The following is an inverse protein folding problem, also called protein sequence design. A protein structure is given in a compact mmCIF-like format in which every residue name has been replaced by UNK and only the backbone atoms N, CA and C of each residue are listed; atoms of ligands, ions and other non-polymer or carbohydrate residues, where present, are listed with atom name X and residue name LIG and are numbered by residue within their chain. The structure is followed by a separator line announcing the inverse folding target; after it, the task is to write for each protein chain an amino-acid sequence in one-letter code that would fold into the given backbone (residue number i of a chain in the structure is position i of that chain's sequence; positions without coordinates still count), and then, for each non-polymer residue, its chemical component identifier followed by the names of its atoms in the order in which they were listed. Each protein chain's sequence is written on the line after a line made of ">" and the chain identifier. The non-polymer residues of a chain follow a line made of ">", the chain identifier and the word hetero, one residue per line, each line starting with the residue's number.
data_IF_226398734452
#
_entry.id   IF_226398734452
#
_cell.length_a   1.000
_cell.length_b   1.000
_cell.length_c   1.000
_cell.angle_alpha   90.00
_cell.angle_beta   90.00
_cell.angle_gamma   90.00
#
_symmetry.space_group_name_H-M   'P 1'
#
loop_
_entity.id
_entity.type
_entity.pdbx_description
1 polymer ?
#
# COMPACT_ATOMS: atom_id res chain seq x y z
N UNK A 1 17.42 12.84 -40.51
CA UNK A 1 17.04 11.97 -39.58
C UNK A 1 15.94 12.64 -39.06
N UNK A 2 14.60 12.34 -38.89
CA UNK A 2 13.83 13.33 -37.94
C UNK A 2 13.54 12.68 -36.73
N UNK A 3 14.09 13.15 -35.77
CA UNK A 3 14.20 12.62 -34.56
C UNK A 3 12.52 13.24 -34.18
N UNK A 4 11.77 11.68 -33.66
CA UNK A 4 10.24 11.88 -33.07
C UNK A 4 10.39 12.32 -31.90
N UNK A 5 9.67 13.57 -31.68
CA UNK A 5 9.26 14.42 -30.69
C UNK A 5 8.89 13.30 -29.71
N UNK A 6 9.55 13.62 -28.21
CA UNK A 6 9.46 12.59 -27.55
C UNK A 6 7.97 12.75 -26.54
N UNK A 7 6.78 12.78 -27.02
CA UNK A 7 5.67 13.30 -26.36
C UNK A 7 5.73 12.52 -25.05
N UNK A 8 6.02 13.68 -24.15
CA UNK A 8 5.77 13.45 -22.36
C UNK A 8 4.42 13.02 -22.16
N UNK A 9 4.92 11.79 -21.28
CA UNK A 9 4.37 10.63 -21.07
C UNK A 9 2.77 11.88 -20.26
N UNK A 10 1.19 10.53 -20.37
CA UNK A 10 0.63 12.14 -20.09
C UNK A 10 0.30 12.41 -18.55
N UNK A 11 1.11 11.84 -17.49
CA UNK A 11 1.41 11.89 -16.40
C UNK A 11 2.38 13.10 -15.81
N UNK A 12 3.09 13.48 -16.79
CA UNK A 12 4.04 14.60 -16.24
C UNK A 12 3.03 16.04 -16.04
N UNK A 13 2.11 16.46 -16.67
CA UNK A 13 1.26 17.72 -16.00
C UNK A 13 -0.24 16.95 -15.49
N UNK A 14 -0.25 16.36 -14.21
CA UNK A 14 -1.72 15.38 -13.30
C UNK A 14 -2.41 17.26 -13.51
N UNK A 15 -3.24 17.08 -14.24
CA UNK A 15 -4.14 18.20 -14.24
C UNK A 15 -4.55 18.79 -12.61
N UNK A 16 -4.93 19.76 -12.30
CA UNK A 16 -5.48 20.39 -10.64
C UNK A 16 -6.69 19.05 -10.38
N UNK A 17 -7.66 18.33 -10.96
CA UNK A 17 -8.21 17.47 -10.63
C UNK A 17 -7.55 15.88 -9.98
N UNK A 18 -6.53 16.00 -11.04
CA UNK A 18 -5.66 14.38 -10.27
C UNK A 18 -5.01 15.17 -9.36
N UNK A 19 -4.58 16.25 -8.94
CA UNK A 19 -3.90 16.47 -7.39
C UNK A 19 -4.65 16.33 -5.99
N UNK A 20 -6.12 17.22 -6.97
CA UNK A 20 -7.28 17.08 -5.50
C UNK A 20 -7.79 15.83 -5.15
N UNK A 21 -8.17 14.48 -6.85
CA UNK A 21 -8.07 13.56 -6.27
C UNK A 21 -7.20 12.33 -5.28
N UNK A 22 -6.21 12.83 -5.99
CA UNK A 22 -4.78 12.11 -5.14
C UNK A 22 -4.88 13.00 -3.33
N UNK A 23 -4.64 14.03 -3.25
CA UNK A 23 -5.15 14.82 -2.19
C UNK A 23 -5.90 14.15 -1.42
N UNK A 24 -7.38 13.86 -1.58
CA UNK A 24 -8.27 13.24 -1.44
C UNK A 24 -8.16 11.86 -0.73
N UNK A 25 -8.09 10.85 -1.71
CA UNK A 25 -7.17 9.86 -1.45
C UNK A 25 -6.51 9.55 -0.53
N UNK A 26 -5.47 10.32 -0.23
CA UNK A 26 -4.27 10.16 1.11
C UNK A 26 -5.03 10.73 2.11
N UNK A 27 -5.78 11.71 2.14
CA UNK A 27 -6.70 11.95 3.32
C UNK A 27 -7.48 10.91 3.63
N UNK A 28 -7.90 10.04 2.93
CA UNK A 28 -9.21 8.98 3.26
C UNK A 28 -8.31 8.25 3.72
N UNK A 29 -6.91 7.34 3.19
CA UNK A 29 -6.16 6.72 3.41
C UNK A 29 -5.48 6.61 4.94
N UNK A 30 -5.37 8.19 5.12
CA UNK A 30 -4.58 8.55 6.90
C UNK A 30 -5.48 7.82 7.70
N UNK A 31 -6.52 8.74 7.34
CA UNK A 31 -7.88 8.61 8.25
C UNK A 31 -8.47 7.54 8.36
N UNK A 32 -8.45 6.50 7.04
CA UNK A 32 -8.96 4.95 7.87
C UNK A 32 -8.04 4.26 8.37
N UNK A 33 -6.49 4.71 7.73
CA UNK A 33 -6.10 3.72 8.93
C UNK A 33 -5.37 4.20 10.45
N UNK A 34 -5.48 5.65 10.70
CA UNK A 34 -5.29 5.96 12.24
C UNK A 34 -6.72 5.65 12.64
N UNK A 35 -8.14 5.74 11.94
CA UNK A 35 -9.08 5.12 12.70
C UNK A 35 -9.41 3.90 13.62
N UNK A 36 -8.49 2.91 12.28
CA UNK A 36 -8.35 1.53 12.43
C UNK A 36 -7.70 1.39 13.83
N UNK A 37 -6.86 2.11 13.73
CA UNK A 37 -5.52 2.26 14.57
C UNK A 37 -5.85 2.37 16.46
N UNK A 38 -6.31 3.29 16.27
CA UNK A 38 -6.40 4.17 17.22
C UNK A 38 -7.92 4.33 17.87
N UNK A 39 -8.97 4.48 16.99
CA UNK A 39 -10.50 3.81 17.91
C UNK A 39 -11.35 3.05 17.14
N UNK A 40 -10.49 1.77 17.32
CA UNK A 40 -11.23 0.38 16.15
C UNK A 40 -12.90 0.37 16.52
N UNK A 41 -13.26 0.66 17.69
CA UNK A 41 -14.84 0.38 17.84
C UNK A 41 -15.30 1.14 17.61
N UNK A 42 -14.90 2.71 18.07
CA UNK A 42 -15.85 3.53 17.27
C UNK A 42 -16.01 3.42 15.31
N UNK A 43 -15.22 2.99 15.03
CA UNK A 43 -15.16 3.30 13.40
C UNK A 43 -16.12 1.76 13.16
N UNK A 44 -15.97 0.66 13.55
CA UNK A 44 -16.62 -0.40 13.69
C UNK A 44 -18.14 -0.11 13.58
N UNK A 45 -18.39 0.46 15.19
CA UNK A 45 -20.01 0.81 15.01
C UNK A 45 -20.43 1.86 14.10
N UNK A 46 -19.25 2.91 13.78
CA UNK A 46 -20.00 3.92 12.66
C UNK A 46 -20.40 3.15 11.44
N UNK A 47 -19.53 2.19 11.11
CA UNK A 47 -19.63 1.30 9.44
C UNK A 47 -20.42 -0.12 9.67
N UNK A 48 -21.02 -0.27 10.81
CA UNK A 48 -21.68 -1.46 11.23
C UNK A 48 -21.17 -2.59 10.83
N UNK A 49 -19.26 -2.37 11.05
CA UNK A 49 -18.68 -3.80 10.65
C UNK A 49 -18.32 -4.05 12.12
N UNK A 50 -17.62 -5.70 12.47
CA UNK A 50 -16.93 -6.37 13.27
C UNK A 50 -15.78 -5.72 14.28
N UNK A 51 -16.11 -5.88 15.36
CA UNK A 51 -15.48 -5.22 16.49
C UNK A 51 -14.41 -6.05 16.97
N UNK A 52 -14.10 -7.25 16.05
CA UNK A 52 -12.38 -7.82 16.09
C UNK A 52 -11.09 -6.81 16.23
N UNK A 53 -10.65 -6.51 17.52
CA UNK A 53 -9.67 -5.41 16.79
C UNK A 53 -8.50 -6.09 16.46
N UNK A 54 -8.19 -7.03 15.44
CA UNK A 54 -7.42 -7.29 14.85
C UNK A 54 -7.54 -7.14 13.69
N UNK A 55 -9.07 -7.71 13.06
CA UNK A 55 -9.70 -7.06 11.84
C UNK A 55 -9.89 -5.42 11.68
N UNK A 56 -9.91 -4.78 12.50
CA UNK A 56 -9.73 -3.54 12.41
C UNK A 56 -8.36 -3.43 11.79
N UNK A 57 -7.76 -3.77 12.73
CA UNK A 57 -5.87 -3.59 12.15
C UNK A 57 -5.36 -3.84 11.56
N UNK A 58 -6.13 -4.83 10.72
CA UNK A 58 -5.65 -5.64 9.26
C UNK A 58 -6.23 -4.84 8.15
N UNK A 59 -7.37 -3.97 8.57
CA UNK A 59 -8.46 -3.17 7.64
C UNK A 59 -7.19 -1.59 7.55
N UNK A 60 -7.38 -1.15 8.54
CA UNK A 60 -6.05 -0.19 8.89
C UNK A 60 -4.40 0.00 7.71
N UNK A 61 -3.50 -1.12 8.07
CA UNK A 61 -2.45 -1.83 7.46
C UNK A 61 -2.68 -2.20 5.97
N UNK A 62 -4.22 -2.50 5.70
CA UNK A 62 -4.59 -2.40 3.86
C UNK A 62 -4.36 -1.09 3.40
N UNK A 63 -5.03 -0.04 4.18
CA UNK A 63 -5.06 1.42 3.89
C UNK A 63 -3.69 2.15 3.94
N UNK A 64 -2.73 2.01 4.90
CA UNK A 64 -1.30 2.68 4.68
C UNK A 64 -1.04 2.08 3.94
N UNK A 65 -1.07 0.82 3.27
CA UNK A 65 -0.24 0.38 1.75
C UNK A 65 -0.80 1.21 0.57
N UNK A 66 -1.99 1.22 0.42
CA UNK A 66 -2.94 2.02 -0.19
C UNK A 66 -2.71 3.82 -0.18
N UNK A 67 -2.24 4.30 0.98
CA UNK A 67 -1.50 5.59 1.39
C UNK A 67 -0.15 5.61 0.67
N UNK A 68 0.81 4.62 0.72
CA UNK A 68 1.76 4.63 0.27
C UNK A 68 1.64 4.77 -1.46
N UNK A 69 0.58 3.97 -1.70
CA UNK A 69 0.48 4.04 -3.42
C UNK A 69 0.26 5.32 -3.81
N UNK A 70 -0.79 6.40 -3.09
CA UNK A 70 -0.97 7.60 -3.46
C UNK A 70 0.44 8.39 -2.99
N UNK A 71 1.11 8.03 -2.19
CA UNK A 71 2.24 9.33 -2.40
C UNK A 71 3.03 9.10 -3.38
N UNK A 72 3.66 7.35 -3.59
CA UNK A 72 4.50 7.55 -4.99
C UNK A 72 4.29 7.64 -5.81
N UNK A 73 2.68 7.69 -6.29
CA UNK A 73 1.98 8.23 -7.67
C UNK A 73 2.23 9.69 -7.55
N UNK A 74 2.38 10.56 -6.55
CA UNK A 74 1.97 11.65 -6.31
C UNK A 74 3.57 12.52 -6.75
N UNK A 75 4.64 11.76 -6.29
CA UNK A 75 6.18 11.92 -6.13
C UNK A 75 6.60 11.87 -7.60
N UNK A 76 5.66 11.55 -9.05
CA UNK A 76 5.99 10.47 -9.96
C UNK A 76 6.85 9.41 -10.04
N UNK A 77 6.62 8.76 -9.37
CA UNK A 77 6.79 7.16 -9.66
C UNK A 77 5.18 6.16 -9.49
N UNK A 78 4.70 6.61 -10.82
CA UNK A 78 3.40 6.29 -11.23
C UNK A 78 3.41 4.59 -11.74
N UNK A 79 4.96 3.91 -12.24
CA UNK A 79 4.97 2.84 -12.33
C UNK A 79 4.78 2.03 -11.13
N UNK A 80 5.65 2.58 -10.48
CA UNK A 80 5.58 2.00 -8.87
C UNK A 80 4.73 2.08 -7.78
N UNK A 81 3.55 2.84 -7.94
CA UNK A 81 2.72 3.18 -6.92
C UNK A 81 1.56 2.15 -7.33
N UNK A 82 1.36 1.23 -7.93
CA UNK A 82 0.32 0.00 -7.99
C UNK A 82 1.26 -1.14 -7.23
N UNK A 83 2.32 -1.47 -7.77
CA UNK A 83 3.21 -2.40 -7.22
C UNK A 83 3.40 -2.47 -6.25
N UNK A 84 3.77 -1.72 -5.60
CA UNK A 84 4.22 -0.72 -4.22
C UNK A 84 3.43 -0.90 -3.04
N UNK A 85 2.29 0.02 -3.57
CA UNK A 85 1.21 -0.17 -2.40
C UNK A 85 0.58 -1.33 -2.14
N UNK A 86 0.74 -2.23 -3.18
CA UNK A 86 -0.07 -4.28 -2.97
C UNK A 86 1.10 -4.46 -2.09
N UNK A 87 2.49 -4.22 -2.46
CA UNK A 87 3.96 -4.44 -1.70
C UNK A 87 3.29 -4.00 0.08
N UNK A 88 3.60 -3.23 -0.11
CA UNK A 88 3.16 -2.27 1.27
C UNK A 88 2.00 -2.87 2.16
N UNK A 89 1.07 -2.82 1.39
CA UNK A 89 -0.39 -3.56 2.29
C UNK A 89 0.31 -4.52 2.75
N UNK A 90 0.94 -6.03 1.80
CA UNK A 90 0.71 -7.53 2.25
C UNK A 90 1.83 -7.31 3.42
N UNK A 91 2.86 -6.65 3.34
CA UNK A 91 3.84 -6.30 4.01
C UNK A 91 3.43 -6.25 5.72
N UNK A 92 2.54 -4.89 5.80
CA UNK A 92 1.89 -4.85 6.85
C UNK A 92 1.00 -5.64 7.48
N UNK A 93 0.39 -5.89 6.42
CA UNK A 93 -0.71 -7.04 6.54
C UNK A 93 -0.61 -8.36 7.32
N UNK A 94 0.92 -9.14 6.76
CA UNK A 94 1.85 -9.92 7.21
C UNK A 94 2.36 -10.11 8.82
N UNK A 95 2.92 -8.13 9.02
CA UNK A 95 3.40 -8.25 10.08
C UNK A 95 2.10 -8.21 11.45
N UNK A 96 1.06 -7.37 10.87
CA UNK A 96 -0.64 -7.38 11.48
C UNK A 96 -0.75 -8.84 11.79
N UNK A 97 -0.93 -9.87 11.26
CA UNK A 97 -1.51 -11.13 11.74
C UNK A 97 -0.27 -11.91 12.35
N UNK A 98 1.23 -11.89 12.43
CA UNK A 98 2.29 -11.91 12.65
C UNK A 98 1.77 -12.24 14.29
N UNK A 99 1.22 -10.34 14.26
CA UNK A 99 1.17 -9.95 15.90
C UNK A 99 0.28 -10.67 16.74
N UNK A 100 -0.69 -10.98 15.77
CA UNK A 100 -2.07 -11.64 16.48
C UNK A 100 -1.78 -12.60 16.51
N UNK A 101 -1.32 -13.57 16.07
CA UNK A 101 -0.50 -14.96 16.38
C UNK A 101 0.47 -14.84 17.56
N UNK A 102 1.18 -14.06 17.01
CA UNK A 102 2.44 -14.12 18.74
C UNK A 102 1.06 -13.87 20.17
N UNK A 103 0.30 -12.99 20.26
CA UNK A 103 -0.66 -12.41 20.77
C UNK A 103 -1.41 -13.73 21.11
N UNK A 104 -1.85 -14.89 20.97
CA UNK A 104 -2.78 -15.80 21.00
C UNK A 104 -4.06 -15.36 20.51
N UNK A 105 -4.39 -14.71 19.90
CA UNK A 105 -5.62 -14.19 19.17
C UNK A 105 -5.82 -15.14 17.79
N UNK A 106 -5.18 -15.24 17.27
CA UNK A 106 -4.65 -16.16 15.94
C UNK A 106 -4.27 -17.30 15.88
N UNK A 107 -4.42 -19.14 16.02
CA UNK A 107 -3.88 -20.08 15.94
C UNK A 107 -3.94 -20.42 14.80
N UNK A 108 -3.09 -21.39 14.41
CA UNK A 108 -3.30 -22.87 13.12
C UNK A 108 -2.58 -22.80 12.18
N UNK A 109 -2.42 -23.67 11.16
CA UNK A 109 -1.36 -23.46 10.14
C UNK A 109 -2.24 -23.10 9.17
N UNK A 110 -3.49 -22.76 8.80
CA UNK A 110 -3.82 -21.48 7.96
C UNK A 110 -3.41 -20.22 7.86
N UNK A 111 -3.65 -19.70 9.38
CA UNK A 111 -3.09 -18.12 9.52
C UNK A 111 -1.22 -18.13 9.22
N UNK A 112 -1.06 -19.05 9.96
CA UNK A 112 0.67 -19.11 9.58
C UNK A 112 1.08 -19.20 8.33
N UNK A 113 0.57 -19.90 7.44
CA UNK A 113 0.42 -20.00 5.54
C UNK A 113 0.24 -18.61 4.88
N UNK A 114 -0.58 -17.80 5.52
CA UNK A 114 -1.06 -16.38 4.99
C UNK A 114 -0.11 -15.56 5.54
N UNK A 115 0.36 -15.54 6.54
CA UNK A 115 1.56 -14.68 6.69
C UNK A 115 2.45 -14.40 6.50
N UNK A 116 2.84 -15.85 5.59
CA UNK A 116 3.74 -16.55 4.91
C UNK A 116 3.85 -15.66 2.99
N UNK A 117 2.74 -16.11 2.91
CA UNK A 117 2.16 -15.73 1.13
C UNK A 117 2.08 -14.48 1.80
N UNK A 118 1.71 -13.20 2.46
CA UNK A 118 1.72 -11.79 2.45
C UNK A 118 2.96 -11.15 2.67
N UNK A 119 4.12 -12.00 3.30
CA UNK A 119 5.19 -11.60 3.45
C UNK A 119 5.85 -11.81 2.13
N UNK A 120 5.53 -12.90 1.71
CA UNK A 120 6.47 -13.26 0.50
C UNK A 120 6.35 -12.42 -0.63
N UNK A 121 4.82 -12.29 -0.43
CA UNK A 121 4.24 -11.19 -1.95
C UNK A 121 4.50 -9.52 -1.78
N UNK A 122 4.71 -9.26 -0.09
CA UNK A 122 5.64 -7.76 0.31
C UNK A 122 6.69 -7.64 -0.28
N UNK A 123 7.52 -8.74 0.20
CA UNK A 123 8.96 -8.61 -0.13
C UNK A 123 9.44 -9.12 -1.58
N UNK A 124 8.08 -9.66 -1.89
CA UNK A 124 9.25 -9.81 -4.04
C UNK A 124 8.36 -8.67 -4.33
N UNK A 125 7.80 -7.47 -4.41
CA UNK A 125 6.88 -6.44 -4.43
C UNK A 125 8.06 -5.40 -3.98
N UNK A 126 8.78 -5.28 -3.22
CA UNK A 126 9.68 -4.11 -2.74
C UNK A 126 11.20 -4.88 -3.70
N UNK A 127 11.47 -6.10 -3.71
CA UNK A 127 12.79 -6.49 -4.48
C UNK A 127 12.66 -6.31 -6.23
N UNK A 128 11.36 -6.26 -6.56
CA UNK A 128 10.84 -6.06 -8.18
C UNK A 128 11.15 -4.47 -8.41
N UNK A 129 10.71 -3.38 -7.39
CA UNK A 129 10.82 -2.39 -7.49
C UNK A 129 12.55 -1.83 -7.11
N UNK A 130 13.22 -2.57 -6.47
CA UNK A 130 14.68 -2.42 -6.62
C UNK A 130 15.31 -2.80 -7.92
N UNK A 131 14.91 -3.72 -8.37
CA UNK A 131 15.39 -4.42 -9.38
C UNK A 131 15.40 -3.35 -10.53
N UNK A 132 13.93 -2.56 -11.04
CA UNK A 132 13.42 -2.02 -11.91
C UNK A 132 14.36 -0.91 -11.52
N UNK A 133 14.37 -0.18 -10.45
CA UNK A 133 15.49 1.05 -10.20
C UNK A 133 16.59 1.13 -10.77
N UNK A 134 17.46 -0.17 -10.41
CA UNK A 134 18.74 -0.52 -10.54
C UNK A 134 19.18 -0.02 -12.40
N UNK A 135 18.11 -0.86 -13.00
CA UNK A 135 18.32 -1.10 -14.42
C UNK A 135 18.25 0.21 -14.95
N UNK A 136 17.48 1.50 -14.44
CA UNK A 136 16.90 2.31 -15.60
C UNK A 136 18.41 3.59 -15.24
N UNK A 137 19.07 3.29 -13.83
CA UNK A 137 20.52 4.11 -13.53
C UNK A 137 21.27 3.24 -14.54
N UNK A 138 21.54 1.70 -14.78
CA UNK A 138 22.47 1.58 -15.88
C UNK A 138 22.17 2.23 -16.86
N UNK A 139 21.36 1.57 -17.37
CA UNK A 139 20.77 1.83 -19.12
C UNK A 139 21.05 3.83 -19.37
N UNK A 140 21.11 4.24 -18.28
CA UNK A 140 21.32 6.00 -18.42
C UNK A 140 23.11 6.16 -18.90
N UNK A 141 23.61 5.75 -19.12
CA UNK A 141 25.33 6.13 -19.16
C UNK A 141 25.60 5.47 -20.55
#
# INVERSE_FOLDING_TARGET
>A
MNATPVVAPPWRSASWTHKALGAGALAMAVGAFTGHLVIPDRVADHYGWTRDRWYQRELGAFNAGLGYGVIAYARGHSDQAFVGSWGVAALLLALTRAAAIGRGARRGPRNVAIVVEDAALGIGALALIRRNRSRFTEAGH
#
